data_IF_485263194283
#
_entry.id   IF_485263194283
#
_cell.length_a   1.000
_cell.length_b   1.000
_cell.length_c   1.000
_cell.angle_alpha   90.00
_cell.angle_beta   90.00
_cell.angle_gamma   90.00
#
_symmetry.space_group_name_H-M   'P 1'
#
loop_
_entity.id
_entity.type
_entity.pdbx_description
1 polymer ?
#
# COMPACT_ATOMS: atom_id res chain seq x y z
N UNK A 1 2.21 -13.45 -18.52
CA UNK A 1 0.94 -14.76 -19.14
C UNK A 1 -0.13 -14.21 -19.14
N UNK A 2 -0.70 -13.70 -17.88
CA UNK A 2 -2.22 -12.77 -17.41
C UNK A 2 -2.26 -11.59 -18.44
N UNK A 3 -1.19 -10.93 -18.72
CA UNK A 3 -1.20 -9.85 -19.46
C UNK A 3 -1.73 -10.15 -21.12
N UNK A 4 -1.76 -11.31 -21.56
CA UNK A 4 -2.09 -11.71 -22.84
C UNK A 4 -3.58 -11.46 -23.43
N UNK A 5 -4.60 -12.04 -22.85
CA UNK A 5 -6.07 -11.65 -22.88
C UNK A 5 -6.50 -10.03 -22.58
N UNK A 6 -5.59 -9.43 -22.34
CA UNK A 6 -6.08 -8.31 -21.59
C UNK A 6 -6.04 -7.20 -22.52
N UNK A 7 -7.11 -6.47 -22.68
CA UNK A 7 -6.87 -4.94 -24.01
C UNK A 7 -5.96 -4.11 -23.36
N UNK A 8 -4.52 -4.07 -23.43
CA UNK A 8 -3.94 -2.50 -22.94
C UNK A 8 -3.89 -1.17 -23.81
N UNK A 9 -3.87 -0.08 -23.02
CA UNK A 9 -3.87 1.16 -23.93
C UNK A 9 -2.70 1.21 -24.88
N UNK A 10 -2.88 1.18 -25.92
CA UNK A 10 -2.09 1.18 -27.11
C UNK A 10 -0.82 2.29 -26.53
N UNK A 11 -0.71 3.00 -26.03
CA UNK A 11 0.63 3.66 -25.26
C UNK A 11 1.41 2.66 -24.42
N UNK A 12 0.82 1.52 -24.08
CA UNK A 12 1.67 0.61 -22.80
C UNK A 12 2.47 -0.53 -23.29
N UNK A 13 3.80 -0.60 -23.32
CA UNK A 13 4.18 -1.75 -23.30
C UNK A 13 4.18 -2.34 -22.13
N UNK A 14 3.52 -3.40 -22.76
CA UNK A 14 3.22 -4.89 -22.13
C UNK A 14 4.22 -5.63 -21.04
N UNK A 15 5.04 -5.37 -21.64
CA UNK A 15 6.54 -5.99 -21.13
C UNK A 15 6.95 -4.76 -19.54
N UNK A 16 6.87 -3.35 -19.91
CA UNK A 16 6.82 -2.32 -18.89
C UNK A 16 5.95 -2.66 -17.74
N UNK A 17 5.19 -2.58 -18.30
CA UNK A 17 3.77 -2.76 -17.27
C UNK A 17 4.05 -4.17 -16.32
N UNK A 18 4.57 -5.49 -17.30
CA UNK A 18 5.14 -6.51 -16.46
C UNK A 18 5.64 -6.07 -15.17
N UNK A 19 7.00 -5.46 -15.70
CA UNK A 19 8.60 -4.76 -15.10
C UNK A 19 7.34 -4.26 -13.71
N UNK A 20 6.58 -3.55 -13.58
CA UNK A 20 6.16 -2.13 -12.61
C UNK A 20 4.78 -3.45 -11.84
N UNK A 21 4.57 -3.96 -12.55
CA UNK A 21 3.04 -4.86 -11.21
C UNK A 21 4.28 -5.44 -10.54
N UNK A 22 5.43 -6.46 -10.83
CA UNK A 22 6.17 -6.78 -10.37
C UNK A 22 6.82 -6.75 -9.16
N UNK A 23 7.20 -5.34 -9.45
CA UNK A 23 8.09 -4.33 -8.78
C UNK A 23 6.60 -3.97 -7.12
N UNK A 24 5.57 -4.04 -7.46
CA UNK A 24 4.59 -3.93 -6.59
C UNK A 24 3.65 -4.76 -5.77
N UNK A 25 4.00 -5.86 -6.44
CA UNK A 25 3.49 -7.13 -5.79
C UNK A 25 4.11 -8.31 -5.31
N UNK A 26 5.34 -7.89 -4.18
CA UNK A 26 6.34 -9.02 -4.10
C UNK A 26 5.83 -10.24 -3.24
N UNK A 27 5.73 -11.25 -3.02
CA UNK A 27 5.66 -12.27 -2.36
C UNK A 27 3.69 -12.67 -2.57
N UNK A 28 3.42 -12.18 -3.88
CA UNK A 28 1.90 -12.79 -5.17
C UNK A 28 2.40 -13.89 -5.28
N UNK A 29 1.11 -14.63 -5.32
CA UNK A 29 1.19 -16.18 -5.78
C UNK A 29 0.60 -15.27 -7.79
N UNK A 30 0.82 -16.58 -8.54
CA UNK A 30 0.22 -16.57 -9.81
C UNK A 30 -1.23 -16.01 -10.12
N UNK A 31 -1.74 -16.58 -8.82
CA UNK A 31 -3.62 -16.34 -8.96
C UNK A 31 -3.51 -15.00 -8.50
N UNK A 32 -3.04 -14.22 -7.34
CA UNK A 32 -3.43 -13.13 -7.19
C UNK A 32 -2.47 -12.13 -8.07
N UNK A 33 -1.89 -12.48 -9.40
CA UNK A 33 -1.22 -11.64 -10.31
C UNK A 33 -2.55 -11.97 -11.47
N UNK A 34 -3.08 -13.20 -11.63
CA UNK A 34 -4.28 -13.38 -12.33
C UNK A 34 -5.29 -12.37 -11.92
N UNK A 35 -5.73 -12.26 -10.69
CA UNK A 35 -6.32 -11.51 -10.05
C UNK A 35 -6.35 -9.84 -10.59
N UNK A 36 -4.90 -9.56 -10.16
CA UNK A 36 -4.87 -8.00 -10.24
C UNK A 36 -5.31 -7.87 -11.93
N UNK A 37 -5.20 -8.66 -13.00
CA UNK A 37 -5.15 -8.70 -14.24
C UNK A 37 -6.63 -8.34 -14.39
N UNK A 38 -7.19 -9.11 -13.96
CA UNK A 38 -9.11 -9.34 -13.76
C UNK A 38 -9.50 -7.71 -13.47
N UNK A 39 -9.19 -7.10 -12.06
CA UNK A 39 -9.66 -6.33 -11.26
C UNK A 39 -9.66 -4.99 -12.18
N UNK A 40 -8.52 -5.03 -13.07
CA UNK A 40 -8.07 -3.67 -13.91
C UNK A 40 -8.93 -3.42 -14.86
N UNK A 41 -8.97 -4.84 -15.85
CA UNK A 41 -9.63 -5.12 -16.38
C UNK A 41 -11.54 -4.59 -16.24
N UNK A 42 -11.79 -4.78 -15.24
CA UNK A 42 -13.11 -4.05 -14.49
C UNK A 42 -13.22 -2.82 -13.78
N UNK A 43 -11.87 -2.22 -13.36
CA UNK A 43 -11.92 -0.64 -13.66
C UNK A 43 -11.90 0.10 -14.21
N UNK A 44 -11.47 -0.59 -15.78
CA UNK A 44 -11.12 -0.28 -17.17
C UNK A 44 -12.83 -0.22 -17.70
N UNK A 45 -13.73 -1.17 -17.55
CA UNK A 45 -15.03 -1.04 -17.46
C UNK A 45 -15.77 -0.24 -16.71
N UNK A 46 -15.58 -0.29 -15.73
CA UNK A 46 -16.38 0.77 -14.67
C UNK A 46 -16.24 2.57 -15.32
N UNK A 47 -14.95 2.74 -15.68
CA UNK A 47 -14.96 3.88 -16.59
C UNK A 47 -15.35 4.27 -17.65
N UNK A 48 -15.73 3.11 -18.34
CA UNK A 48 -16.29 2.76 -19.51
C UNK A 48 -15.20 3.11 -20.48
N UNK A 49 -13.85 2.73 -20.30
CA UNK A 49 -13.15 2.97 -21.38
C UNK A 49 -12.53 1.51 -22.19
N UNK A 50 -12.00 1.69 -23.56
CA UNK A 50 -11.75 0.18 -24.39
C UNK A 50 -10.97 -0.59 -24.27
N UNK A 51 -9.83 0.67 -23.70
CA UNK A 51 -8.46 -0.38 -22.94
C UNK A 51 -7.76 -0.43 -21.97
N UNK A 52 -7.21 -0.29 -20.89
CA UNK A 52 -6.97 -0.81 -19.89
C UNK A 52 -5.17 0.00 -19.68
N UNK A 53 -5.76 1.12 -18.24
CA UNK A 53 -4.49 2.01 -18.63
C UNK A 53 -3.81 1.14 -17.15
N UNK A 54 -2.65 2.32 -17.05
CA UNK A 54 -1.43 1.59 -15.82
C UNK A 54 -2.29 2.05 -14.62
N UNK A 55 -2.95 3.45 -14.33
CA UNK A 55 -4.19 3.32 -13.04
C UNK A 55 -4.73 2.65 -13.34
N UNK A 56 -5.48 1.90 -13.73
CA UNK A 56 -6.21 0.88 -13.28
C UNK A 56 -5.70 -0.44 -13.33
N UNK A 57 -4.48 -0.88 -13.27
CA UNK A 57 -3.26 -1.44 -12.41
C UNK A 57 -3.09 -1.32 -11.10
N UNK A 58 -3.14 -0.01 -10.98
CA UNK A 58 -2.50 0.64 -9.45
C UNK A 58 -3.93 0.46 -9.12
N UNK A 59 -5.06 0.44 -9.08
CA UNK A 59 -5.74 0.66 -8.56
C UNK A 59 -6.42 -0.75 -7.97
N UNK A 60 -6.38 -1.71 -8.98
CA UNK A 60 -6.29 -3.12 -8.77
C UNK A 60 -5.31 -3.97 -7.74
N UNK A 61 -4.05 -3.54 -8.08
CA UNK A 61 -3.38 -3.85 -7.29
C UNK A 61 -3.41 -3.54 -5.76
N UNK A 62 -3.85 -1.86 -5.04
CA UNK A 62 -4.12 -1.98 -4.27
C UNK A 62 -5.59 -1.93 -3.47
N UNK A 63 -6.72 -2.80 -4.63
CA UNK A 63 -7.24 -3.21 -4.24
C UNK A 63 -7.50 -4.71 -3.53
N UNK A 64 -6.35 -5.64 -4.06
CA UNK A 64 -6.19 -6.69 -4.08
C UNK A 64 -5.39 -7.02 -2.34
N UNK A 65 -4.16 -5.84 -2.29
CA UNK A 65 -3.38 -5.80 -1.10
C UNK A 65 -4.59 -4.97 0.21
N UNK A 66 -4.72 -4.10 0.03
CA UNK A 66 -5.65 -3.39 1.22
C UNK A 66 -7.26 -3.38 0.99
N UNK A 67 -8.02 -4.15 0.29
CA UNK A 67 -9.00 -4.10 0.77
C UNK A 67 -9.77 -2.69 -0.78
N UNK A 68 -11.17 -2.96 -0.78
CA UNK A 68 -12.04 -1.98 -1.09
C UNK A 68 -11.53 -0.33 -0.47
N UNK A 69 -11.93 0.92 -1.38
CA UNK A 69 -11.55 2.02 -0.91
C UNK A 69 -12.61 2.23 -0.75
N UNK A 70 -13.46 2.89 0.79
CA UNK A 70 -14.22 3.31 0.96
C UNK A 70 -14.49 5.02 0.55
N UNK A 71 -14.71 5.30 -0.80
CA UNK A 71 -15.20 6.74 -1.47
C UNK A 71 -16.25 7.48 -0.03
N UNK A 72 -17.01 6.76 0.28
CA UNK A 72 -17.86 7.84 1.30
C UNK A 72 -17.64 7.72 2.89
N UNK A 73 -16.28 7.82 2.68
CA UNK A 73 -15.75 7.70 4.17
C UNK A 73 -16.04 8.82 4.85
N UNK A 74 -17.07 9.76 5.54
CA UNK A 74 -16.94 10.84 5.91
C UNK A 74 -15.84 11.04 7.29
N UNK A 75 -14.58 10.93 7.29
CA UNK A 75 -13.46 11.25 8.08
C UNK A 75 -13.69 12.99 8.50
N UNK A 76 -13.74 13.36 9.44
CA UNK A 76 -13.49 14.77 9.63
C UNK A 76 -12.02 15.25 9.64
N UNK A 77 -12.01 16.53 9.58
CA UNK A 77 -10.60 16.95 9.36
C UNK A 77 -9.51 16.87 10.31
N UNK A 78 -9.93 16.46 11.61
CA UNK A 78 -9.04 16.18 12.40
C UNK A 78 -8.34 14.34 12.56
N UNK A 79 -9.64 13.76 11.83
CA UNK A 79 -9.23 12.26 11.87
C UNK A 79 -8.30 12.12 11.29
N UNK A 80 -8.67 12.74 9.75
CA UNK A 80 -7.76 12.64 8.70
C UNK A 80 -6.34 13.52 8.78
N UNK A 81 -6.40 14.78 9.73
CA UNK A 81 -4.94 14.86 10.46
C UNK A 81 -4.01 13.66 10.80
N UNK A 82 -4.84 13.19 12.01
CA UNK A 82 -4.67 12.23 12.62
C UNK A 82 -3.89 11.05 12.05
N UNK A 83 -4.74 10.52 11.06
CA UNK A 83 -4.38 9.73 10.12
C UNK A 83 -2.56 9.58 9.31
N UNK A 84 -3.12 11.14 8.61
CA UNK A 84 -2.09 11.62 7.73
C UNK A 84 -0.44 12.08 9.05
N UNK A 85 -0.64 12.31 9.86
CA UNK A 85 0.55 12.18 10.76
C UNK A 85 1.02 10.85 11.21
N UNK A 86 0.41 9.92 11.51
CA UNK A 86 0.54 8.71 11.90
C UNK A 86 1.26 7.29 10.76
N UNK A 87 0.56 7.70 9.36
CA UNK A 87 1.48 7.19 8.19
C UNK A 87 2.34 8.05 7.79
N UNK A 88 2.50 8.74 7.85
CA UNK A 88 4.31 10.51 7.71
C UNK A 88 5.03 9.61 8.92
N UNK A 89 4.64 9.11 10.52
CA UNK A 89 5.43 8.77 11.14
C UNK A 89 6.24 7.28 10.43
N UNK A 90 5.48 6.56 9.89
CA UNK A 90 5.79 5.38 9.60
C UNK A 90 7.05 5.29 7.80
N UNK A 91 6.50 6.14 7.26
CA UNK A 91 7.19 6.57 6.37
C UNK A 91 8.36 7.47 6.36
N UNK A 92 8.60 8.26 7.17
CA UNK A 92 9.54 9.09 8.18
C UNK A 92 11.00 8.19 8.19
N UNK A 93 9.88 7.54 9.78
CA UNK A 93 10.81 6.06 9.94
C UNK A 93 11.46 5.66 9.17
N UNK A 94 11.02 4.76 8.23
CA UNK A 94 11.50 3.85 7.43
C UNK A 94 12.34 4.41 6.31
N UNK A 95 12.03 5.82 5.74
CA UNK A 95 12.82 6.68 5.05
C UNK A 95 14.05 6.65 5.59
N UNK A 96 14.26 6.95 7.01
CA UNK A 96 15.79 7.01 7.60
C UNK A 96 16.68 6.20 8.08
N UNK A 97 15.96 4.82 7.89
CA UNK A 97 16.63 4.27 9.02
C UNK A 97 16.82 2.76 8.04
N UNK A 98 18.39 2.15 8.10
CA UNK A 98 19.12 1.47 7.39
C UNK A 98 18.82 0.40 6.71
N UNK A 99 18.16 -0.61 7.97
CA UNK A 99 17.35 -1.68 7.45
C UNK A 99 16.04 -1.79 7.80
N UNK A 100 15.18 -0.48 7.36
CA UNK A 100 13.93 -0.53 6.87
C UNK A 100 13.69 -1.37 5.74
N UNK A 101 12.70 -1.91 5.55
CA UNK A 101 12.14 -2.37 4.09
C UNK A 101 12.09 -0.98 3.76
N UNK A 102 11.87 -0.74 1.76
CA UNK A 102 11.83 0.31 1.51
C UNK A 102 10.42 0.35 1.12
N UNK A 103 10.45 1.73 1.81
CA UNK A 103 8.55 2.17 1.12
C UNK A 103 8.28 2.54 0.08
N UNK A 104 7.69 1.75 -0.67
CA UNK A 104 6.78 1.91 -1.99
C UNK A 104 5.64 2.73 -2.09
N UNK A 105 4.45 2.86 -1.16
CA UNK A 105 3.61 4.06 -1.30
C UNK A 105 3.12 3.93 0.29
N UNK A 106 2.51 5.30 0.30
CA UNK A 106 1.51 5.42 1.46
C UNK A 106 0.19 6.31 0.94
N UNK A 107 -0.40 5.46 1.90
CA UNK A 107 -2.23 6.28 2.03
C UNK A 107 -3.03 6.63 3.02
N UNK A 108 -3.95 7.93 3.15
CA UNK A 108 -4.54 7.65 4.00
C UNK A 108 -5.93 7.77 3.74
N UNK A 109 -5.99 6.75 2.93
CA UNK A 109 -7.27 6.22 2.12
C UNK A 109 -8.18 5.57 3.16
N UNK A 110 -9.08 5.25 3.62
CA UNK A 110 -9.87 4.29 4.54
C UNK A 110 -10.39 3.01 3.38
N UNK A 111 -10.53 1.88 4.15
CA UNK A 111 -10.18 0.93 3.05
C UNK A 111 -11.97 0.28 4.20
N UNK A 112 -12.54 -0.65 3.45
CA UNK A 112 -13.80 -1.81 3.73
C UNK A 112 -13.46 -2.46 4.60
N UNK A 113 -12.21 -2.82 5.22
CA UNK A 113 -11.59 -4.04 6.18
C UNK A 113 -11.24 -2.92 7.43
N UNK A 114 -11.58 -1.73 7.80
CA UNK A 114 -11.58 -1.15 8.26
C UNK A 114 -10.29 -0.01 9.05
N UNK A 115 -9.07 -0.21 7.83
CA UNK A 115 -7.88 0.53 8.07
C UNK A 115 -8.02 2.05 7.38
N UNK A 116 -7.74 2.79 8.22
CA UNK A 116 -7.94 3.96 7.73
C UNK A 116 -6.79 4.76 7.14
N UNK A 117 -5.55 3.99 7.42
CA UNK A 117 -4.97 4.13 6.14
C UNK A 117 -3.69 2.89 6.53
N UNK A 118 -2.85 3.18 4.92
CA UNK A 118 -1.49 2.05 4.78
C UNK A 118 -0.73 2.55 4.20
N UNK A 119 0.32 2.37 4.81
CA UNK A 119 1.86 2.08 4.48
C UNK A 119 2.50 1.06 4.03
N UNK A 120 3.01 0.64 2.21
CA UNK A 120 3.47 -0.49 1.78
C UNK A 120 4.91 -0.26 1.83
N UNK A 121 5.04 -1.79 1.95
CA UNK A 121 7.04 -2.04 2.17
C UNK A 121 7.47 -2.96 1.16
N UNK A 122 8.16 -2.29 0.30
CA UNK A 122 8.97 -3.75 -0.31
C UNK A 122 9.63 -4.72 1.00
N UNK A 123 9.24 -5.97 0.95
CA UNK A 123 10.17 -6.81 1.90
C UNK A 123 11.25 -7.30 1.14
N UNK A 124 12.26 -7.54 2.38
CA UNK A 124 13.50 -7.98 1.78
C UNK A 124 12.87 -9.39 1.58
N UNK A 125 13.67 -10.64 0.66
CA UNK A 125 13.67 -11.86 0.83
C UNK A 125 15.16 -12.45 0.97
N UNK A 126 14.88 -12.29 2.81
CA UNK A 126 15.92 -12.17 3.72
C UNK A 126 15.17 -13.81 4.72
N UNK A 127 15.97 -14.78 4.93
CA UNK A 127 15.39 -15.27 6.02
C UNK A 127 15.63 -15.37 7.24
N UNK A 128 17.18 -14.78 7.37
CA UNK A 128 17.29 -14.36 8.55
C UNK A 128 17.58 -12.87 8.96
N UNK A 129 17.57 -12.03 10.51
CA UNK A 129 17.39 -10.66 10.42
C UNK A 129 18.25 -10.47 11.60
N UNK A 130 19.30 -9.46 11.34
CA UNK A 130 20.17 -9.33 12.75
C UNK A 130 19.20 -8.30 13.59
N UNK A 131 20.01 -8.25 14.70
CA UNK A 131 19.21 -7.93 15.65
C UNK A 131 19.08 -6.22 15.30
N UNK A 132 20.10 -5.64 15.17
CA UNK A 132 19.86 -4.16 14.16
C UNK A 132 18.49 -3.89 13.39
N UNK A 133 18.53 -4.76 12.41
CA UNK A 133 17.22 -5.02 11.20
C UNK A 133 15.90 -4.97 12.53
N UNK A 134 16.14 -6.08 13.04
CA UNK A 134 14.74 -6.33 14.29
C UNK A 134 14.41 -5.05 14.74
N UNK A 135 15.10 -4.34 15.23
CA UNK A 135 15.36 -3.10 16.04
C UNK A 135 14.33 -2.07 15.00
N UNK A 136 15.25 -1.94 14.24
CA UNK A 136 14.78 -0.79 12.83
C UNK A 136 13.25 -1.04 12.36
N UNK A 137 13.10 -2.22 12.24
CA UNK A 137 11.39 -2.86 11.96
C UNK A 137 10.73 -2.18 13.21
N UNK A 138 11.38 -2.51 14.40
CA UNK A 138 10.52 -2.02 15.93
C UNK A 138 10.46 -0.15 15.22
N UNK A 139 11.45 0.05 15.39
CA UNK A 139 11.25 1.45 15.41
C UNK A 139 9.95 1.92 14.19
N UNK A 140 9.74 1.54 13.13
CA UNK A 140 9.26 1.59 11.97
C UNK A 140 7.71 1.63 12.42
N UNK A 141 7.24 0.40 12.86
CA UNK A 141 6.45 -0.13 13.48
C UNK A 141 5.76 0.83 14.75
N UNK A 142 6.36 1.32 15.13
CA UNK A 142 5.81 2.62 16.11
C UNK A 142 6.27 3.98 16.05
N UNK A 143 6.30 3.91 14.75
CA UNK A 143 6.65 5.45 14.15
C UNK A 143 5.11 5.85 13.74
N UNK A 144 3.62 5.79 13.80
CA UNK A 144 2.65 6.59 13.33
C UNK A 144 2.58 7.00 14.84
N UNK A 145 2.56 5.50 15.93
CA UNK A 145 2.06 5.88 17.61
C UNK A 145 2.94 7.05 17.87
N UNK A 146 4.46 7.21 17.35
CA UNK A 146 5.41 8.34 17.84
C UNK A 146 4.82 9.80 16.80
N UNK A 147 4.66 10.16 15.64
CA UNK A 147 4.27 10.94 15.25
C UNK A 147 2.97 11.63 16.06
N UNK A 148 1.81 10.70 15.85
CA UNK A 148 1.07 11.37 17.09
C UNK A 148 1.23 12.15 18.18
N UNK A 149 1.76 10.83 18.72
CA UNK A 149 2.45 11.89 20.49
C UNK A 149 3.00 12.91 19.75
N UNK A 150 3.85 13.19 19.23
CA UNK A 150 4.65 14.66 18.87
C UNK A 150 4.19 15.69 18.65
N UNK A 151 2.91 15.46 17.32
CA UNK A 151 1.97 16.33 16.65
C UNK A 151 0.79 16.33 16.73
N UNK A 152 -0.12 15.46 17.14
CA UNK A 152 -1.49 15.52 17.96
C UNK A 152 -1.40 15.80 18.98
N UNK A 153 -0.96 15.44 20.25
CA UNK A 153 -0.59 15.51 21.60
C UNK A 153 -1.94 14.73 21.99
N UNK A 154 -2.34 13.05 21.14
CA UNK A 154 -3.24 12.25 22.07
C UNK A 154 -3.29 11.42 21.14
N UNK A 155 -3.04 10.17 22.14
CA UNK A 155 -2.92 8.44 21.04
C UNK A 155 -4.04 8.49 21.12
N UNK A 156 -4.09 7.27 20.02
CA UNK A 156 -5.42 6.64 19.39
C UNK A 156 -5.02 5.41 19.00
N UNK A 157 -6.51 4.38 18.88
CA UNK A 157 -6.56 3.13 18.88
C UNK A 157 -6.26 2.74 17.88
N UNK A 158 -5.83 3.67 16.76
CA UNK A 158 -5.36 3.29 15.34
C UNK A 158 -3.77 2.56 15.49
N UNK A 159 -3.13 2.69 16.65
CA UNK A 159 -1.43 1.80 16.78
C UNK A 159 -1.99 0.47 16.75
N UNK A 160 -3.08 -0.36 16.79
CA UNK A 160 -3.23 -1.54 17.78
C UNK A 160 -2.73 -2.44 16.88
N UNK A 161 -3.04 -2.48 15.41
CA UNK A 161 -2.40 -3.34 14.80
C UNK A 161 -0.81 -3.47 14.39
N UNK A 162 -0.08 -2.19 14.88
CA UNK A 162 1.55 -1.63 14.91
C UNK A 162 2.07 -2.38 16.29
N UNK A 163 0.91 -2.62 17.26
CA UNK A 163 1.53 -2.88 18.63
C UNK A 163 1.57 -4.75 18.47
N UNK A 164 0.47 -4.62 17.79
CA UNK A 164 0.66 -6.63 17.99
C UNK A 164 2.09 -7.68 16.21
N UNK A 165 2.43 -6.18 16.03
CA UNK A 165 3.74 -7.01 15.03
C UNK A 165 4.96 -7.16 15.38
#
# INVERSE_FOLDING_TARGET
VHLRPVSLDAKLDSKEVARRMAALTPGFAGADIANICNEAAIFAARRSADAISIDDFERATERVLGGLPKTNSLMSPTEKRTVALHESGHAVAGWFLENADPLLKVSIVPRSNGALGFAQYLPHEMSLYSKEAILDRIAVALGGRAAEELFVHRISTGASDDLDK
#
